data_IF_865364181276
#
_entry.id   IF_865364181276
#
_cell.length_a   1.000
_cell.length_b   1.000
_cell.length_c   1.000
_cell.angle_alpha   90.00
_cell.angle_beta   90.00
_cell.angle_gamma   90.00
#
_symmetry.space_group_name_H-M   'P 1'
#
loop_
_entity.id
_entity.type
_entity.pdbx_description
1 polymer ?
#
# COMPACT_ATOMS: atom_id res chain seq x y z
N UNK A 1 12.55 30.75 16.10
CA UNK A 1 13.97 30.33 16.48
C UNK A 1 13.88 28.96 15.41
N UNK A 2 15.22 29.43 14.82
CA UNK A 2 15.84 28.18 14.20
C UNK A 2 16.30 27.31 14.65
N UNK A 3 15.65 25.78 14.57
CA UNK A 3 16.11 24.70 15.35
C UNK A 3 17.62 24.27 15.17
N UNK A 4 18.67 24.71 15.85
CA UNK A 4 20.00 23.78 15.83
C UNK A 4 20.44 22.39 15.98
N UNK A 5 19.13 21.97 15.89
CA UNK A 5 19.38 20.87 15.59
C UNK A 5 19.58 20.02 14.50
N UNK A 6 20.95 19.63 14.63
CA UNK A 6 21.27 18.35 12.98
C UNK A 6 20.72 17.13 13.10
N UNK A 7 20.29 16.93 11.82
CA UNK A 7 19.21 15.23 12.51
C UNK A 7 20.29 14.29 10.97
N UNK A 8 20.28 13.20 11.39
CA UNK A 8 21.02 12.33 10.55
C UNK A 8 19.77 11.43 10.42
N UNK A 9 19.50 10.63 9.23
CA UNK A 9 18.42 9.85 8.77
C UNK A 9 19.39 8.82 7.73
N UNK A 10 19.55 7.30 8.62
CA UNK A 10 20.09 6.01 7.78
C UNK A 10 18.72 5.44 6.81
N UNK A 11 19.50 5.69 5.74
CA UNK A 11 18.74 5.00 4.39
C UNK A 11 18.27 6.09 3.25
N UNK A 12 18.83 6.42 2.44
CA UNK A 12 18.16 7.10 0.65
C UNK A 12 17.18 6.27 -0.37
N UNK A 13 16.57 5.85 0.78
CA UNK A 13 15.08 5.00 0.32
C UNK A 13 13.82 6.05 0.14
N UNK A 14 13.06 6.05 -0.22
CA UNK A 14 11.60 7.17 -0.60
C UNK A 14 10.90 7.59 0.94
N UNK A 15 11.23 6.75 1.98
CA UNK A 15 11.40 7.14 3.52
C UNK A 15 12.07 7.98 3.73
N UNK A 16 13.49 7.75 3.37
CA UNK A 16 14.32 8.15 3.98
C UNK A 16 14.45 9.76 3.42
N UNK A 17 14.14 9.36 1.67
CA UNK A 17 14.11 11.19 1.24
C UNK A 17 13.03 12.11 1.26
N UNK A 18 11.61 11.24 1.59
CA UNK A 18 10.55 12.29 2.10
C UNK A 18 11.08 12.80 3.29
N UNK A 19 11.22 11.94 4.34
CA UNK A 19 11.61 12.78 5.62
C UNK A 19 12.50 13.76 5.53
N UNK A 20 13.43 13.54 5.07
CA UNK A 20 14.48 14.86 4.79
C UNK A 20 14.21 15.88 4.12
N UNK A 21 13.47 15.97 3.41
CA UNK A 21 12.69 16.81 2.70
C UNK A 21 11.73 18.17 3.65
N UNK A 22 10.85 17.10 4.20
CA UNK A 22 9.91 17.89 4.89
C UNK A 22 10.33 17.96 5.95
N UNK A 23 12.10 17.72 6.98
CA UNK A 23 12.92 18.35 7.74
C UNK A 23 13.39 19.23 7.64
N UNK A 24 13.97 19.37 6.22
CA UNK A 24 14.67 20.47 5.88
C UNK A 24 13.33 21.91 5.85
N UNK A 25 11.89 21.35 4.74
CA UNK A 25 11.19 22.52 4.88
C UNK A 25 10.54 22.46 5.80
N UNK A 26 11.17 22.46 7.45
CA UNK A 26 10.80 22.74 8.70
C UNK A 26 11.77 23.58 9.25
N UNK A 27 13.09 23.48 8.50
CA UNK A 27 14.13 24.72 9.11
C UNK A 27 15.31 23.60 9.68
N UNK A 28 15.22 21.85 9.84
CA UNK A 28 16.09 21.83 10.41
C UNK A 28 17.83 21.12 9.39
N UNK A 29 18.72 20.95 9.74
CA UNK A 29 20.06 20.54 8.89
C UNK A 29 20.21 18.91 8.85
N UNK A 30 19.77 18.54 7.71
CA UNK A 30 19.59 17.34 7.69
C UNK A 30 20.20 16.68 6.76
N UNK A 31 21.25 15.42 7.19
CA UNK A 31 22.14 14.04 6.66
C UNK A 31 21.42 13.42 6.62
N UNK A 32 21.74 12.87 5.29
CA UNK A 32 21.35 10.95 4.91
C UNK A 32 22.57 10.39 4.90
N UNK A 33 22.23 9.15 5.48
CA UNK A 33 23.65 8.24 5.60
C UNK A 33 23.31 6.80 4.98
N UNK A 34 23.85 6.60 3.23
CA UNK A 34 23.19 5.15 2.74
C UNK A 34 24.42 4.83 2.67
N UNK A 35 25.01 3.70 2.18
CA UNK A 35 25.57 2.84 1.97
C UNK A 35 26.02 2.52 0.22
N UNK A 36 24.86 3.28 -0.64
CA UNK A 36 25.27 3.38 -1.80
C UNK A 36 24.28 4.49 -2.36
N UNK A 37 24.74 5.32 -3.31
CA UNK A 37 23.81 5.96 -4.12
C UNK A 37 22.34 6.06 -4.00
N UNK A 38 21.68 6.97 -3.96
CA UNK A 38 20.22 6.96 -3.90
C UNK A 38 19.68 6.62 -5.09
N UNK A 39 18.47 6.06 -5.21
CA UNK A 39 18.03 5.16 -6.46
C UNK A 39 17.89 3.98 -7.08
N UNK A 40 19.57 3.71 -6.59
CA UNK A 40 19.98 2.48 -7.65
C UNK A 40 19.44 0.84 -6.84
N UNK A 41 19.37 1.09 -5.61
CA UNK A 41 19.24 -0.68 -4.55
C UNK A 41 18.70 0.12 -3.38
N UNK A 42 17.66 0.91 -3.57
CA UNK A 42 16.66 0.84 -2.03
C UNK A 42 15.14 -0.01 -2.68
N UNK A 43 14.84 -0.72 -1.75
CA UNK A 43 13.42 -1.50 -2.21
C UNK A 43 12.39 -0.10 -2.78
N UNK A 44 12.53 0.67 -3.05
CA UNK A 44 11.92 1.50 -3.88
C UNK A 44 12.21 1.73 -4.62
N UNK A 45 13.56 1.01 -5.49
CA UNK A 45 13.44 1.33 -7.00
C UNK A 45 12.84 0.40 -7.50
N UNK A 46 12.35 0.37 -8.83
CA UNK A 46 11.68 -0.38 -9.63
C UNK A 46 10.39 -0.98 -8.93
N UNK A 47 9.60 -0.39 -7.84
CA UNK A 47 8.71 -0.85 -7.29
C UNK A 47 6.83 -0.52 -8.20
N UNK A 48 6.41 -0.98 -7.86
CA UNK A 48 4.62 -0.59 -8.61
C UNK A 48 4.69 0.28 -9.41
N UNK A 49 4.91 1.50 -8.47
CA UNK A 49 4.61 3.15 -8.57
C UNK A 49 3.05 3.12 -8.10
N UNK A 50 2.52 2.25 -6.88
CA UNK A 50 1.20 2.59 -6.92
C UNK A 50 1.37 3.35 -5.91
N UNK A 51 0.36 4.58 -5.81
CA UNK A 51 0.28 5.19 -4.14
C UNK A 51 -1.58 4.67 -4.22
N UNK A 52 -1.25 4.12 -2.81
CA UNK A 52 -2.72 3.53 -2.72
C UNK A 52 -3.49 3.46 -0.90
N UNK A 53 -3.83 4.68 -0.96
CA UNK A 53 -4.39 5.05 0.44
C UNK A 53 -5.28 4.72 0.51
N UNK A 54 -6.30 3.45 0.26
CA UNK A 54 -7.21 3.02 0.06
C UNK A 54 -6.72 1.28 0.95
N UNK A 55 -6.02 1.12 0.32
CA UNK A 55 -5.25 -0.29 1.10
C UNK A 55 -5.30 -0.48 2.52
N UNK A 56 -6.55 0.08 3.28
CA UNK A 56 -6.51 -0.15 4.66
C UNK A 56 -7.52 -1.11 5.06
N UNK A 57 -7.77 -2.04 4.14
CA UNK A 57 -8.02 -3.54 4.72
C UNK A 57 -7.31 -4.70 4.72
N UNK A 58 -7.22 -4.86 6.16
CA UNK A 58 -5.79 -5.50 6.68
C UNK A 58 -6.04 -7.03 6.49
N UNK A 59 -4.39 -7.67 6.66
CA UNK A 59 -5.05 -9.26 6.08
C UNK A 59 -5.61 -10.02 6.94
N UNK A 60 -5.53 -9.73 8.20
CA UNK A 60 -6.06 -10.39 9.71
C UNK A 60 -8.21 -10.41 9.45
N UNK A 61 -8.28 -10.85 7.91
CA UNK A 61 -10.12 -10.50 7.15
C UNK A 61 -10.75 -12.13 8.27
N UNK A 62 -11.92 -12.25 8.62
CA UNK A 62 -12.22 -13.38 9.75
C UNK A 62 -11.99 -15.00 8.63
N UNK A 63 -12.65 -14.48 7.21
CA UNK A 63 -12.44 -15.24 5.71
C UNK A 63 -11.37 -16.12 5.62
N UNK A 64 -10.21 -15.03 6.00
CA UNK A 64 -8.43 -15.81 5.84
C UNK A 64 -8.60 -17.16 6.26
N UNK A 65 -8.95 -17.04 7.28
CA UNK A 65 -8.79 -18.56 7.86
C UNK A 65 -9.62 -19.88 7.42
N UNK A 66 -10.60 -19.86 6.62
CA UNK A 66 -11.36 -20.54 5.27
C UNK A 66 -10.53 -20.72 4.28
N UNK A 67 -9.77 -19.46 3.82
CA UNK A 67 -8.89 -19.15 2.31
C UNK A 67 -7.43 -20.36 2.51
N UNK A 68 -6.90 -20.10 3.79
CA UNK A 68 -5.49 -21.00 4.19
C UNK A 68 -5.21 -22.11 3.70
N UNK A 69 -6.37 -22.95 3.90
CA UNK A 69 -6.08 -24.49 3.68
C UNK A 69 -6.15 -24.50 1.74
N UNK A 70 -6.95 -23.95 1.15
CA UNK A 70 -6.98 -23.58 -0.49
C UNK A 70 -5.67 -22.99 -1.19
N UNK A 71 -5.35 -22.10 -0.33
CA UNK A 71 -4.19 -21.03 -0.94
C UNK A 71 -2.32 -21.97 -0.65
N UNK A 72 -2.69 -23.04 0.70
CA UNK A 72 -1.69 -23.87 0.90
C UNK A 72 -1.60 -25.33 -0.56
N UNK A 73 -2.80 -25.05 -0.78
CA UNK A 73 -2.86 -26.57 -1.63
C UNK A 73 -2.69 -26.55 -3.08
N UNK A 74 -2.39 -24.86 -3.38
CA UNK A 74 -2.45 -24.44 -4.75
C UNK A 74 -0.82 -24.27 -4.76
N UNK A 75 -0.67 -24.75 -6.00
CA UNK A 75 0.99 -24.38 -6.30
C UNK A 75 1.52 -22.97 -6.93
N UNK A 76 0.07 -22.75 -7.20
CA UNK A 76 0.16 -21.13 -7.78
C UNK A 76 -0.20 -20.62 -6.85
N UNK A 77 -0.64 -20.40 -5.73
CA UNK A 77 -1.40 -19.70 -4.41
C UNK A 77 -0.24 -19.00 -4.10
N UNK A 78 -0.91 -17.67 -2.99
CA UNK A 78 -0.27 -16.62 -2.60
C UNK A 78 0.99 -16.80 -1.37
N UNK A 79 0.39 -17.66 -1.40
CA UNK A 79 1.13 -18.41 0.43
C UNK A 79 1.75 -19.40 0.42
N UNK A 80 3.20 -18.75 0.18
CA UNK A 80 4.40 -20.30 0.12
C UNK A 80 4.80 -20.64 1.92
N UNK A 81 4.95 -21.77 2.07
CA UNK A 81 5.40 -21.76 3.54
C UNK A 81 6.86 -22.54 3.54
N UNK A 82 7.52 -22.24 4.31
CA UNK A 82 9.04 -23.22 4.54
C UNK A 82 8.35 -24.00 5.67
N UNK A 83 8.25 -25.43 5.40
CA UNK A 83 8.05 -26.22 6.41
C UNK A 83 8.70 -26.25 7.86
N UNK A 84 9.65 -26.23 7.69
CA UNK A 84 11.09 -26.58 8.47
C UNK A 84 11.20 -25.18 9.42
N UNK A 85 9.86 -24.36 9.04
CA UNK A 85 10.11 -23.01 10.13
C UNK A 85 8.77 -22.57 10.47
N UNK A 86 7.89 -23.65 10.14
CA UNK A 86 6.47 -23.17 10.77
C UNK A 86 6.45 -23.37 12.61
N UNK A 87 7.39 -24.19 13.38
CA UNK A 87 7.32 -24.62 14.50
C UNK A 87 7.50 -23.54 14.94
N UNK A 88 8.67 -22.39 14.69
CA UNK A 88 8.96 -21.27 14.94
C UNK A 88 7.78 -19.78 14.80
N UNK A 89 6.97 -20.32 13.69
CA UNK A 89 6.08 -19.38 13.85
C UNK A 89 4.78 -19.76 14.96
N UNK A 90 4.89 -20.51 14.88
CA UNK A 90 3.12 -20.93 15.89
C UNK A 90 2.66 -20.10 16.75
N UNK A 91 3.96 -19.06 17.73
CA UNK A 91 3.62 -18.17 18.66
C UNK A 91 3.04 -17.25 17.92
N UNK A 92 3.50 -16.36 16.83
CA UNK A 92 2.92 -15.42 15.92
C UNK A 92 1.78 -16.22 14.98
N UNK A 93 1.17 -17.42 14.50
CA UNK A 93 0.36 -17.51 14.08
C UNK A 93 -1.31 -17.72 14.99
N UNK A 94 -0.95 -18.01 16.27
CA UNK A 94 -1.91 -18.21 17.31
C UNK A 94 -2.54 -16.53 17.62
N UNK A 95 -1.41 -15.41 17.47
CA UNK A 95 -1.58 -14.25 17.72
C UNK A 95 -2.18 -13.59 16.45
N UNK A 96 -1.78 -13.84 15.18
CA UNK A 96 -2.78 -14.01 13.93
C UNK A 96 -4.37 -13.84 14.14
N UNK A 97 -4.18 -15.47 14.84
CA UNK A 97 -5.50 -16.39 14.15
C UNK A 97 -6.92 -15.60 15.41
N UNK A 98 -6.23 -15.39 16.33
CA UNK A 98 -6.57 -14.56 17.82
C UNK A 98 -7.17 -13.12 17.12
N UNK A 99 -6.53 -12.59 16.07
CA UNK A 99 -6.87 -11.39 16.02
C UNK A 99 -7.73 -11.04 14.35
N UNK A 100 -8.06 -12.17 13.66
CA UNK A 100 -8.90 -12.76 12.59
C UNK A 100 -10.61 -12.54 13.01
N UNK A 101 -10.92 -11.39 13.49
CA UNK A 101 -12.06 -10.89 14.17
C UNK A 101 -12.75 -10.23 13.45
N UNK A 102 -14.05 -9.52 13.36
CA UNK A 102 -14.58 -8.20 12.73
C UNK A 102 -14.07 -7.14 13.30
N UNK A 103 -14.26 -7.34 14.50
CA UNK A 103 -14.14 -6.02 15.76
C UNK A 103 -12.51 -5.58 15.46
N UNK A 104 -11.33 -6.62 15.70
CA UNK A 104 -10.24 -6.03 15.72
C UNK A 104 -9.61 -6.06 13.98
N UNK A 105 -10.27 -6.89 13.07
CA UNK A 105 -10.01 -6.40 11.59
C UNK A 105 -10.57 -4.81 11.68
N UNK A 106 -11.81 -4.44 11.92
CA UNK A 106 -12.64 -3.25 11.51
C UNK A 106 -11.30 -1.71 12.32
N UNK A 107 -11.19 -1.96 14.02
CA UNK A 107 -9.84 -1.39 14.64
C UNK A 107 -8.52 -1.02 13.47
N UNK A 108 -8.24 -1.94 13.36
CA UNK A 108 -7.00 -1.97 13.05
C UNK A 108 -7.21 -1.14 11.38
N UNK A 109 -8.22 -1.31 10.80
CA UNK A 109 -8.31 -0.60 9.23
C UNK A 109 -8.84 0.66 9.43
N UNK A 110 -9.59 1.10 10.61
CA UNK A 110 -9.55 2.49 11.37
C UNK A 110 -8.44 3.08 11.33
N UNK A 111 -7.47 2.31 12.06
CA UNK A 111 -6.30 2.90 12.25
C UNK A 111 -4.84 3.04 11.71
N UNK A 112 -5.16 2.31 10.26
CA UNK A 112 -4.41 2.34 8.77
C UNK A 112 -4.83 3.56 8.31
N UNK A 113 -5.79 3.33 8.05
CA UNK A 113 -6.78 4.63 7.17
C UNK A 113 -6.36 5.70 7.62
N UNK A 114 -6.50 6.53 8.73
CA UNK A 114 -5.84 7.49 9.37
C UNK A 114 -4.55 7.82 9.36
N UNK A 115 -3.34 7.24 9.01
CA UNK A 115 -2.32 7.03 8.71
C UNK A 115 -1.91 7.45 7.05
N UNK A 116 -2.81 6.62 6.59
CA UNK A 116 -2.94 6.33 4.83
C UNK A 116 -3.56 7.26 4.27
N UNK A 117 -4.40 8.40 4.51
CA UNK A 117 -5.25 9.26 4.30
C UNK A 117 -4.58 10.35 4.11
N UNK A 118 -3.46 10.88 5.30
CA UNK A 118 -2.38 11.79 4.91
C UNK A 118 -1.33 11.64 4.28
N UNK A 119 -1.09 10.37 3.43
CA UNK A 119 -0.17 9.77 2.38
C UNK A 119 -0.29 10.98 0.84
N UNK A 120 -1.71 11.08 0.36
CA UNK A 120 -1.98 11.30 -0.78
C UNK A 120 -1.55 12.98 -0.55
N UNK A 121 -1.67 13.40 0.37
CA UNK A 121 -1.70 15.14 0.47
C UNK A 121 -0.43 15.40 0.93
N UNK A 122 0.43 14.18 1.67
CA UNK A 122 1.79 14.69 1.83
C UNK A 122 2.35 14.50 0.96
N UNK A 123 2.19 13.93 0.10
CA UNK A 123 2.88 13.53 -1.76
C UNK A 123 2.64 14.43 -2.66
N UNK A 124 1.53 15.28 -2.57
CA UNK A 124 0.98 16.38 -3.81
C UNK A 124 2.16 17.73 -3.23
N UNK A 125 2.08 17.64 -1.90
CA UNK A 125 3.02 18.76 -1.57
C UNK A 125 4.30 18.62 -1.91
N UNK A 126 4.99 17.15 -1.85
CA UNK A 126 6.15 16.96 -2.70
C UNK A 126 6.45 17.34 -3.90
N UNK A 127 5.48 16.57 -4.57
CA UNK A 127 5.03 17.03 -6.06
C UNK A 127 5.48 18.37 -6.42
N UNK A 128 4.89 18.98 -5.91
CA UNK A 128 4.68 20.69 -6.30
C UNK A 128 5.82 21.25 -6.53
N UNK A 129 6.90 20.27 -6.09
CA UNK A 129 8.93 21.20 -6.05
C UNK A 129 8.98 20.49 -7.30
N UNK A 130 8.96 19.54 -7.80
CA UNK A 130 9.36 18.50 -8.57
C UNK A 130 8.27 18.21 -9.92
N UNK A 131 8.85 18.64 -11.27
CA UNK A 131 8.41 18.30 -12.45
C UNK A 131 8.38 17.23 -12.69
N UNK A 132 6.86 16.63 -12.96
CA UNK A 132 6.24 15.05 -12.70
C UNK A 132 5.46 14.75 -13.97
N UNK A 133 5.57 16.06 -15.10
CA UNK A 133 4.74 15.55 -16.39
C UNK A 133 4.89 14.56 -16.35
N UNK A 134 3.69 13.35 -17.06
CA UNK A 134 4.03 12.29 -17.87
C UNK A 134 4.05 11.20 -16.83
N UNK A 135 4.93 11.19 -15.66
CA UNK A 135 5.64 10.22 -14.71
C UNK A 135 4.33 9.84 -13.23
N UNK A 136 3.05 10.84 -13.45
CA UNK A 136 2.36 10.56 -12.10
C UNK A 136 0.63 10.93 -12.79
N UNK A 137 -0.21 10.06 -12.53
CA UNK A 137 -1.33 9.59 -13.18
C UNK A 137 -2.39 9.82 -12.10
N UNK A 138 -3.76 10.60 -11.52
CA UNK A 138 -4.42 10.64 -11.08
C UNK A 138 -5.64 10.40 -11.45
N UNK A 139 -5.88 8.42 -11.91
CA UNK A 139 -6.52 8.17 -12.21
C UNK A 139 -7.68 7.14 -11.74
N UNK A 140 -7.42 6.83 -10.16
CA UNK A 140 -7.73 5.91 -8.87
C UNK A 140 -6.83 4.64 -9.87
N UNK A 141 -7.69 3.48 -8.95
CA UNK A 141 -6.80 2.34 -8.45
C UNK A 141 -7.96 1.49 -9.07
N UNK A 142 -7.96 0.36 -9.58
CA UNK A 142 -8.89 -1.32 -10.14
C UNK A 142 -8.61 -1.76 -9.41
N UNK A 143 -9.49 -2.29 -8.47
CA UNK A 143 -9.91 -3.67 -7.46
C UNK A 143 -10.43 -4.71 -8.42
N UNK A 144 -9.65 -5.78 -8.69
CA UNK A 144 -10.20 -7.04 -9.32
C UNK A 144 -10.14 -8.23 -8.13
N UNK A 145 -11.37 -8.70 -8.24
CA UNK A 145 -11.93 -9.77 -7.91
C UNK A 145 -11.91 -10.86 -8.63
N UNK A 146 -10.63 -12.00 -8.53
CA UNK A 146 -10.90 -13.42 -9.57
C UNK A 146 -11.02 -14.51 -8.26
N UNK A 147 -12.27 -15.38 -8.62
CA UNK A 147 -11.88 -16.73 -7.45
C UNK A 147 -12.47 -16.14 -5.94
N UNK A 148 -12.46 -14.71 -5.85
CA UNK A 148 -12.69 -14.45 -4.15
C UNK A 148 -14.68 -15.16 -3.72
N UNK A 149 -14.78 -15.42 -2.29
CA UNK A 149 -15.92 -15.70 -2.23
C UNK A 149 -17.05 -14.41 -2.31
N UNK A 150 -17.81 -14.37 -2.57
CA UNK A 150 -19.01 -12.98 -2.07
C UNK A 150 -18.79 -12.61 -0.99
N UNK A 151 -19.10 -13.13 -0.02
CA UNK A 151 -18.91 -12.81 1.34
C UNK A 151 -17.48 -11.74 1.65
N UNK A 152 -16.42 -12.26 1.20
CA UNK A 152 -15.50 -11.65 1.24
C UNK A 152 -15.10 -10.39 0.56
N UNK A 153 -15.81 -10.45 -0.88
CA UNK A 153 -16.06 -9.10 -1.64
C UNK A 153 -17.29 -8.21 -0.83
N UNK A 154 -17.85 -8.72 -0.31
CA UNK A 154 -19.00 -7.47 0.56
C UNK A 154 -18.52 -7.22 1.37
N UNK A 155 -17.79 -8.24 2.54
CA UNK A 155 -17.04 -7.56 3.43
C UNK A 155 -15.58 -6.51 3.12
N UNK A 156 -15.02 -6.59 1.71
CA UNK A 156 -13.98 -5.71 1.48
C UNK A 156 -14.85 -4.06 1.35
N UNK A 157 -15.70 -4.22 0.32
CA UNK A 157 -16.57 -3.16 0.04
C UNK A 157 -16.92 -2.49 1.17
N UNK A 158 -17.87 -3.26 1.97
CA UNK A 158 -18.58 -2.70 3.63
C UNK A 158 -17.40 -1.98 4.27
N UNK A 159 -16.16 -2.77 4.59
CA UNK A 159 -14.72 -1.76 5.12
C UNK A 159 -14.59 -0.34 4.31
N UNK A 160 -14.15 -0.46 3.21
CA UNK A 160 -14.12 0.66 2.36
C UNK A 160 -15.57 1.73 2.73
N UNK A 161 -16.58 1.37 2.78
CA UNK A 161 -17.71 2.06 3.09
C UNK A 161 -17.64 2.80 4.40
N UNK A 162 -17.80 2.28 5.07
CA UNK A 162 -17.31 2.65 6.78
C UNK A 162 -16.08 3.28 6.96
N UNK A 163 -14.98 3.38 6.23
CA UNK A 163 -14.09 4.20 6.08
C UNK A 163 -14.24 5.56 5.10
N UNK A 164 -14.76 5.70 4.38
CA UNK A 164 -15.68 6.75 3.79
C UNK A 164 -14.48 7.00 2.30
N UNK A 165 -14.09 6.13 1.93
CA UNK A 165 -13.77 5.65 0.52
C UNK A 165 -14.72 5.89 -1.15
N UNK A 166 -14.76 6.70 -1.33
CA UNK A 166 -14.98 6.43 -2.71
C UNK A 166 -15.00 5.73 -3.54
N UNK A 167 -15.57 4.79 -4.20
CA UNK A 167 -15.40 3.14 -4.69
C UNK A 167 -17.25 3.46 -5.91
N UNK A 168 -16.60 2.74 -6.72
CA UNK A 168 -17.74 2.50 -7.84
C UNK A 168 -17.44 0.61 -7.98
N UNK A 169 -18.64 0.15 -7.79
CA UNK A 169 -18.75 -0.81 -8.65
C UNK A 169 -18.96 -0.96 -10.18
N UNK A 170 -18.07 -1.55 -10.69
CA UNK A 170 -18.24 -1.01 -12.26
C UNK A 170 -18.38 -2.86 -13.35
N UNK A 171 -18.61 -2.83 -13.77
CA UNK A 171 -19.02 -4.04 -14.93
C UNK A 171 -18.04 -4.63 -15.46
N UNK A 172 -18.02 -5.60 -16.32
CA UNK A 172 -17.04 -6.06 -17.09
C UNK A 172 -16.86 -5.12 -18.92
N UNK A 173 -17.85 -4.58 -19.23
CA UNK A 173 -18.51 -3.74 -20.29
C UNK A 173 -17.49 -2.76 -20.16
N UNK A 174 -17.64 -1.58 -18.90
CA UNK A 174 -17.36 -0.53 -18.56
C UNK A 174 -16.01 -0.58 -18.27
N UNK A 175 -15.35 -1.98 -17.79
CA UNK A 175 -13.63 -2.11 -17.68
C UNK A 175 -13.09 -2.18 -19.30
N UNK A 176 -13.69 -2.74 -20.37
CA UNK A 176 -12.95 -2.94 -21.57
C UNK A 176 -13.03 -1.43 -21.82
N UNK A 177 -14.32 -0.47 -22.07
CA UNK A 177 -14.58 0.85 -22.46
C UNK A 177 -13.45 0.94 -22.00
N UNK A 178 -13.14 1.69 -20.55
CA UNK A 178 -12.02 2.33 -20.35
C UNK A 178 -10.40 1.62 -20.66
N UNK A 179 -10.31 -0.08 -20.64
CA UNK A 179 -9.11 0.00 -21.48
C UNK A 179 -8.58 -0.17 -23.04
N UNK A 180 -9.68 0.31 -23.58
CA UNK A 180 -9.52 0.59 -25.43
C UNK A 180 -9.60 2.63 -25.22
N UNK A 181 -9.35 2.59 -24.30
CA UNK A 181 -8.47 4.41 -24.33
C UNK A 181 -7.47 4.35 -23.61
N UNK A 182 -7.15 3.63 -22.50
CA UNK A 182 -6.07 3.13 -22.49
C UNK A 182 -4.46 2.92 -23.64
N UNK A 183 -4.98 1.89 -24.25
CA UNK A 183 -4.19 1.34 -25.44
C UNK A 183 -3.51 2.51 -25.92
N UNK A 184 -3.77 3.47 -25.74
CA UNK A 184 -3.02 4.69 -26.84
C UNK A 184 -1.79 5.79 -26.15
N UNK A 185 -1.71 5.27 -25.19
CA UNK A 185 -1.01 5.98 -24.39
C UNK A 185 0.53 5.01 -23.79
N UNK A 186 1.59 5.23 -24.62
CA UNK A 186 2.90 4.15 -24.40
C UNK A 186 3.69 4.75 -23.65
N UNK A 187 3.21 5.36 -22.14
CA UNK A 187 3.88 5.38 -21.27
C UNK A 187 3.50 5.01 -20.01
N UNK A 188 4.71 4.57 -19.12
CA UNK A 188 4.26 4.26 -17.81
C UNK A 188 3.99 5.04 -16.66
N UNK A 189 2.84 5.10 -16.66
CA UNK A 189 2.32 5.98 -15.29
C UNK A 189 1.56 5.17 -14.45
N UNK A 190 2.03 5.96 -13.37
CA UNK A 190 2.08 5.77 -11.75
C UNK A 190 0.53 6.15 -11.43
N UNK A 191 -0.46 5.38 -10.89
CA UNK A 191 -1.40 5.43 -10.84
C UNK A 191 -1.85 5.69 -9.39
N UNK A 192 -2.41 6.73 -8.94
CA UNK A 192 -3.01 6.87 -7.70
C UNK A 192 -4.21 6.31 -7.19
#
# INVERSE_FOLDING_TARGET
MVNNLKIGIVGAGIQGISNALFLQKKGFEVTIFDKKEPGNTAASYGNAGHFSPYASVPINRPDILTDVPAMLLSSSGPLALKWNYVPKMIPWFLRFIRNCSTSKMMHTAKNMHQILDLALPAYDELFDEIDLEGLVEKKGILYIWNNQSLKSRELEIRVRNELGVDQQIVTPKEIQDRKSTRLNSSHPSISY
#
